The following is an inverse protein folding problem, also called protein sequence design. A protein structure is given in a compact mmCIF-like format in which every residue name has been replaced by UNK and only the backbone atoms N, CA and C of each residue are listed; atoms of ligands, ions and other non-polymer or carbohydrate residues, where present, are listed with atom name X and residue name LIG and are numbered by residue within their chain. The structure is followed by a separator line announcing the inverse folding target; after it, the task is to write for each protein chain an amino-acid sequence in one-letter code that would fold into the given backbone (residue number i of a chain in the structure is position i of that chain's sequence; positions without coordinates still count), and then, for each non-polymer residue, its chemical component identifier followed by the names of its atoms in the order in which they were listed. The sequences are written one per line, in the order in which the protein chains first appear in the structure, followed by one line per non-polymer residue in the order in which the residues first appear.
data_IF_436237899344
#
_entry.id   IF_436237899344
#
_cell.length_a   1.000
_cell.length_b   1.000
_cell.length_c   1.000
_cell.angle_alpha   90.00
_cell.angle_beta   90.00
_cell.angle_gamma   90.00
#
_symmetry.space_group_name_H-M   'P 1'
#
loop_
_entity.id
_entity.type
_entity.pdbx_description
1 polymer ?
#
# COMPACT_ATOMS: atom_id res chain seq x y z
N UNK A 1 -15.37 -39.72 -87.21
CA UNK A 1 -16.42 -41.12 -86.49
C UNK A 1 -14.80 -41.08 -84.92
N UNK A 2 -15.01 -40.45 -83.66
CA UNK A 2 -13.96 -41.29 -82.70
C UNK A 2 -13.91 -43.13 -82.52
N UNK A 3 -13.19 -43.55 -81.77
CA UNK A 3 -13.22 -43.67 -80.32
C UNK A 3 -12.12 -44.25 -79.68
N UNK A 4 -11.83 -43.71 -78.54
CA UNK A 4 -11.54 -44.18 -77.05
C UNK A 4 -9.96 -44.72 -77.45
N UNK A 5 -9.09 -44.32 -76.29
CA UNK A 5 -9.43 -44.13 -74.34
C UNK A 5 -8.50 -43.87 -73.37
N UNK A 6 -8.36 -43.47 -71.94
CA UNK A 6 -8.02 -43.04 -71.21
C UNK A 6 -7.09 -44.06 -70.41
N UNK A 7 -5.86 -43.86 -69.38
CA UNK A 7 -6.25 -42.84 -68.37
C UNK A 7 -4.63 -42.39 -67.88
N UNK A 8 -4.35 -41.66 -66.67
CA UNK A 8 -3.43 -41.58 -65.78
C UNK A 8 -3.20 -40.10 -64.99
N UNK A 9 -4.10 -40.76 -63.93
CA UNK A 9 -4.25 -39.98 -62.34
C UNK A 9 -2.80 -39.62 -62.44
N UNK A 10 -2.52 -38.45 -61.50
CA UNK A 10 -1.59 -38.18 -60.54
C UNK A 10 -2.59 -37.16 -59.80
N UNK A 11 -2.45 -38.00 -58.51
CA UNK A 11 -3.41 -37.11 -57.06
C UNK A 11 -2.48 -36.62 -56.67
N UNK A 12 -2.60 -35.43 -56.36
CA UNK A 12 -2.13 -34.44 -54.96
C UNK A 12 -2.62 -34.16 -53.86
N UNK A 13 -2.13 -35.00 -52.90
CA UNK A 13 -2.27 -35.21 -51.87
C UNK A 13 -1.85 -34.11 -50.94
N UNK A 14 -2.77 -32.83 -50.67
CA UNK A 14 -2.62 -31.93 -49.48
C UNK A 14 -2.90 -32.67 -47.81
N UNK A 15 -1.53 -33.23 -47.59
CA UNK A 15 -1.31 -33.57 -46.17
C UNK A 15 -1.57 -32.06 -45.47
N UNK A 16 -2.41 -32.69 -43.89
CA UNK A 16 -2.62 -31.27 -43.41
C UNK A 16 -1.86 -31.14 -42.31
N UNK A 17 -0.55 -29.84 -42.20
CA UNK A 17 -0.14 -29.82 -41.62
C UNK A 17 -0.36 -29.56 -39.97
N UNK A 18 0.34 -30.32 -39.53
CA UNK A 18 -0.03 -30.61 -38.06
C UNK A 18 0.85 -29.33 -37.23
N UNK A 19 0.10 -28.49 -36.63
CA UNK A 19 0.67 -27.09 -36.01
C UNK A 19 0.87 -28.02 -34.52
N UNK A 20 2.02 -28.31 -34.68
CA UNK A 20 2.41 -28.48 -33.29
C UNK A 20 2.92 -27.09 -32.81
N UNK A 21 1.53 -26.62 -31.98
CA UNK A 21 1.65 -25.86 -30.83
C UNK A 21 1.95 -26.07 -29.91
N UNK A 22 2.85 -26.23 -28.54
CA UNK A 22 3.10 -27.10 -27.33
C UNK A 22 2.09 -26.36 -26.83
N UNK A 23 1.40 -26.87 -25.40
CA UNK A 23 0.36 -26.70 -24.54
C UNK A 23 1.06 -25.63 -23.80
N UNK A 24 0.41 -24.27 -24.08
CA UNK A 24 0.72 -23.15 -23.43
C UNK A 24 0.13 -23.76 -21.81
N UNK A 25 0.82 -24.07 -21.10
CA UNK A 25 0.78 -24.13 -19.92
C UNK A 25 0.63 -22.80 -19.31
N UNK A 26 -0.53 -22.42 -19.34
CA UNK A 26 -1.01 -21.25 -18.15
C UNK A 26 -0.94 -21.30 -16.73
N UNK A 27 0.18 -21.41 -16.30
CA UNK A 27 0.81 -21.46 -14.49
C UNK A 27 -0.47 -20.06 -14.07
N UNK A 28 -1.49 -20.52 -13.71
CA UNK A 28 -1.59 -20.05 -12.34
C UNK A 28 -1.21 -19.99 -11.74
N UNK A 29 -0.36 -18.79 -11.53
CA UNK A 29 0.29 -18.02 -10.25
C UNK A 29 -0.95 -17.68 -9.61
N UNK A 30 -1.08 -18.32 -8.73
CA UNK A 30 -1.37 -17.81 -7.42
C UNK A 30 -1.14 -16.53 -6.87
N UNK A 31 -1.91 -15.32 -7.19
CA UNK A 31 -2.13 -14.16 -6.70
C UNK A 31 -1.50 -14.26 -5.00
N UNK A 32 -0.31 -14.20 -4.55
CA UNK A 32 -0.05 -14.07 -2.83
C UNK A 32 -0.41 -13.00 -2.46
N UNK A 33 -1.36 -13.00 -1.69
CA UNK A 33 -2.16 -11.94 -0.55
C UNK A 33 -1.15 -11.93 0.26
N UNK A 34 -0.44 -11.01 0.04
CA UNK A 34 0.54 -10.47 1.39
C UNK A 34 -0.17 -9.27 2.26
N UNK A 35 -0.09 -8.77 3.70
CA UNK A 35 -0.04 -7.77 4.52
C UNK A 35 0.63 -7.00 4.83
N UNK A 36 0.63 -5.66 5.39
CA UNK A 36 1.40 -4.79 6.07
C UNK A 36 0.83 -3.97 7.30
N UNK A 37 1.49 -4.56 8.29
CA UNK A 37 1.01 -3.61 9.13
C UNK A 37 1.61 -2.20 9.30
N UNK A 38 0.82 -1.27 9.69
CA UNK A 38 1.84 0.47 9.77
C UNK A 38 1.71 0.91 11.18
N UNK A 39 2.29 1.06 12.11
CA UNK A 39 2.05 1.93 13.62
C UNK A 39 2.82 3.29 13.28
N UNK A 40 1.94 4.29 13.51
CA UNK A 40 2.11 5.77 13.59
C UNK A 40 2.23 6.00 15.46
N UNK A 41 2.88 6.41 15.70
CA UNK A 41 3.12 6.73 17.25
C UNK A 41 2.26 7.94 17.54
N UNK A 42 1.82 8.52 18.48
CA UNK A 42 1.91 9.86 18.89
C UNK A 42 2.90 11.42 19.38
N UNK A 43 2.43 12.24 19.09
CA UNK A 43 3.68 13.14 18.69
C UNK A 43 4.89 13.31 19.05
N UNK A 44 4.62 12.61 21.02
CA UNK A 44 5.70 12.71 21.91
C UNK A 44 6.24 11.18 22.31
N UNK A 45 5.87 10.21 21.61
CA UNK A 45 5.61 8.51 22.09
C UNK A 45 6.70 8.01 21.24
N UNK A 46 7.71 7.04 21.85
CA UNK A 46 7.94 6.22 21.29
C UNK A 46 7.52 4.45 21.03
N UNK A 47 7.52 4.21 19.90
CA UNK A 47 7.32 2.62 19.64
C UNK A 47 8.31 1.74 20.84
N UNK A 48 9.12 2.15 21.66
CA UNK A 48 10.27 1.32 22.32
C UNK A 48 10.47 2.45 23.01
N UNK A 49 10.69 2.29 24.33
CA UNK A 49 9.36 1.13 25.36
C UNK A 49 8.32 1.41 25.31
N UNK A 50 7.47 0.17 25.18
CA UNK A 50 6.18 0.12 25.30
C UNK A 50 5.09 0.54 26.18
N UNK A 51 5.26 2.27 25.83
CA UNK A 51 4.28 3.10 26.63
C UNK A 51 3.08 3.27 26.07
N UNK A 52 2.56 3.15 24.81
CA UNK A 52 1.47 3.33 24.27
C UNK A 52 0.69 1.76 23.83
N UNK A 53 -0.51 1.91 23.31
CA UNK A 53 -1.37 0.71 22.79
C UNK A 53 -0.40 0.74 21.40
N UNK A 54 0.31 1.44 20.89
CA UNK A 54 0.59 1.79 19.06
C UNK A 54 1.84 0.75 19.49
N UNK A 55 2.95 1.53 20.50
CA UNK A 55 4.16 0.75 20.57
C UNK A 55 3.90 -0.79 21.24
N UNK A 56 2.69 -1.30 21.92
CA UNK A 56 2.17 -2.37 22.45
C UNK A 56 2.33 -3.45 21.30
N UNK A 57 1.01 -3.28 20.57
CA UNK A 57 0.81 -3.68 18.84
C UNK A 57 1.53 -3.66 17.83
N UNK A 58 2.24 -2.53 17.85
CA UNK A 58 3.82 -3.06 16.90
C UNK A 58 4.72 -4.26 17.35
N UNK A 59 4.86 -4.13 18.93
CA UNK A 59 6.19 -5.41 19.15
C UNK A 59 5.41 -6.49 19.25
N UNK A 60 4.07 -6.51 19.49
CA UNK A 60 3.20 -8.02 19.68
C UNK A 60 3.05 -8.47 18.25
N UNK A 61 2.89 -7.54 17.14
CA UNK A 61 2.79 -7.76 15.90
C UNK A 61 3.72 -9.24 15.12
N UNK A 62 2.91 -10.16 15.27
CA UNK A 62 3.77 -11.77 14.41
C UNK A 62 3.89 -11.20 12.93
N UNK A 63 5.15 -9.51 12.49
CA UNK A 63 5.26 -10.11 11.09
C UNK A 63 7.14 -9.39 11.12
N UNK A 64 7.31 -9.38 9.99
CA UNK A 64 8.62 -9.14 9.45
C UNK A 64 8.73 -7.52 9.70
N UNK A 65 9.99 -6.94 11.18
CA UNK A 65 10.26 -5.29 10.52
C UNK A 65 10.66 -5.00 9.32
N UNK A 66 10.03 -4.44 8.26
CA UNK A 66 10.65 -3.52 7.35
C UNK A 66 11.07 -1.92 7.85
N UNK A 67 10.65 -1.68 8.36
CA UNK A 67 10.99 -0.42 9.05
C UNK A 67 12.40 1.02 8.43
N UNK A 68 12.78 0.11 8.54
CA UNK A 68 14.37 0.16 8.02
C UNK A 68 14.74 -0.18 6.40
N UNK A 69 14.50 0.79 5.39
CA UNK A 69 14.67 0.83 3.90
C UNK A 69 15.72 -0.32 3.56
N UNK A 70 16.63 -0.53 4.63
CA UNK A 70 18.22 -1.10 4.36
C UNK A 70 17.77 -2.43 4.34
N UNK A 71 16.60 -3.04 5.41
CA UNK A 71 15.83 -4.46 4.47
C UNK A 71 15.43 -4.92 3.72
N UNK A 72 15.93 -6.06 3.19
CA UNK A 72 15.54 -6.29 1.84
C UNK A 72 14.10 -7.38 2.15
N UNK A 73 13.18 -7.18 1.35
CA UNK A 73 12.49 -7.82 1.23
C UNK A 73 12.34 -8.94 1.09
N UNK A 74 11.82 -10.32 2.05
CA UNK A 74 11.57 -11.85 1.91
C UNK A 74 10.76 -12.20 1.01
N UNK A 75 10.91 -12.47 0.02
CA UNK A 75 10.24 -12.96 -1.50
C UNK A 75 8.75 -14.13 -0.80
N UNK A 76 9.47 -14.90 0.42
CA UNK A 76 8.50 -15.95 0.56
C UNK A 76 7.28 -15.58 1.91
N UNK A 77 7.71 -13.84 2.44
CA UNK A 77 6.84 -13.45 3.60
C UNK A 77 5.47 -12.92 2.99
N UNK A 78 4.49 -13.29 3.89
CA UNK A 78 3.32 -13.03 3.98
C UNK A 78 2.91 -11.34 4.66
N UNK A 79 3.68 -11.47 5.80
CA UNK A 79 3.19 -10.14 6.52
C UNK A 79 4.29 -9.45 7.17
N UNK A 80 4.29 -8.03 6.85
CA UNK A 80 5.15 -7.12 7.26
C UNK A 80 4.81 -6.05 8.07
N UNK A 81 5.67 -5.54 9.11
CA UNK A 81 5.37 -4.35 9.62
C UNK A 81 6.82 -3.04 9.71
N UNK A 82 5.69 -2.17 9.68
CA UNK A 82 6.52 -0.62 9.69
C UNK A 82 6.13 0.45 10.80
N UNK A 83 7.28 0.70 11.44
CA UNK A 83 6.83 1.74 12.91
C UNK A 83 7.63 2.78 12.66
N UNK A 84 6.53 3.68 13.23
CA UNK A 84 7.16 5.13 13.60
C UNK A 84 6.95 5.71 14.73
N UNK A 85 8.47 6.56 15.10
CA UNK A 85 7.87 7.10 16.38
C UNK A 85 7.38 8.45 15.74
N UNK A 86 6.50 9.07 17.04
CA UNK A 86 6.28 11.03 17.31
C UNK A 86 7.12 11.41 16.51
N UNK A 87 6.73 12.14 15.78
CA UNK A 87 7.23 13.71 15.01
C UNK A 87 7.94 14.38 15.62
N UNK A 88 7.29 15.04 17.08
CA UNK A 88 7.99 15.46 17.90
C UNK A 88 9.38 14.49 19.01
N UNK A 89 9.01 13.10 18.57
CA UNK A 89 10.62 12.75 19.21
C UNK A 89 11.87 12.87 17.96
N UNK A 90 10.85 12.70 16.72
CA UNK A 90 12.05 12.63 15.50
C UNK A 90 12.62 14.18 15.17
N UNK A 91 11.70 14.82 15.30
CA UNK A 91 12.06 16.38 14.83
C UNK A 91 11.70 17.66 15.92
N UNK A 92 11.82 17.01 17.16
CA UNK A 92 12.08 18.23 18.07
C UNK A 92 10.95 18.91 18.62
N UNK A 93 11.16 20.15 17.99
CA UNK A 93 10.15 21.25 18.63
C UNK A 93 9.74 21.68 16.74
N UNK A 94 10.33 21.38 16.15
CA UNK A 94 9.62 20.95 14.88
C UNK A 94 8.79 20.11 14.42
N UNK A 95 8.58 19.20 14.89
CA UNK A 95 7.65 17.62 14.64
C UNK A 95 6.91 18.19 15.49
N UNK A 96 6.85 18.80 16.68
CA UNK A 96 5.68 19.40 18.39
C UNK A 96 4.83 20.11 17.68
N UNK A 97 5.48 21.30 17.30
CA UNK A 97 4.66 22.79 16.18
C UNK A 97 4.13 22.54 15.17
N UNK A 98 4.84 22.00 13.99
CA UNK A 98 4.16 21.95 12.29
C UNK A 98 4.71 20.45 12.06
N UNK A 99 4.37 19.08 12.98
CA UNK A 99 3.97 18.34 12.52
C UNK A 99 5.52 17.75 11.55
N UNK A 100 6.41 18.22 11.01
CA UNK A 100 7.55 17.91 10.53
C UNK A 100 7.65 16.67 10.42
N UNK A 101 7.84 15.48 9.48
CA UNK A 101 8.35 14.48 9.30
C UNK A 101 7.26 13.31 9.04
N UNK A 102 5.44 13.78 8.93
CA UNK A 102 4.74 12.74 8.54
C UNK A 102 5.09 12.68 7.12
N UNK A 103 4.81 13.61 6.29
CA UNK A 103 5.27 13.05 4.97
C UNK A 103 6.01 12.20 4.57
N UNK A 104 7.34 12.49 5.22
CA UNK A 104 8.46 11.38 4.92
C UNK A 104 7.99 10.13 5.31
N UNK A 105 7.21 10.22 6.54
CA UNK A 105 7.20 8.69 7.32
C UNK A 105 5.97 7.92 6.16
N UNK A 106 5.01 8.49 5.47
CA UNK A 106 3.89 8.11 4.60
C UNK A 106 4.98 8.08 3.88
N UNK A 107 6.14 8.82 2.84
CA UNK A 107 6.84 8.30 1.39
C UNK A 107 7.51 7.11 1.62
N UNK A 108 8.00 6.73 2.77
CA UNK A 108 8.85 5.44 3.00
C UNK A 108 7.86 4.53 2.89
N UNK A 109 6.72 4.22 3.27
CA UNK A 109 5.64 3.36 3.49
C UNK A 109 5.06 3.02 2.06
N UNK A 110 5.10 4.31 1.54
CA UNK A 110 4.39 3.91 -0.17
C UNK A 110 5.83 3.41 -0.49
N UNK A 111 7.08 3.35 -0.49
CA UNK A 111 8.06 3.19 -1.36
C UNK A 111 8.24 1.64 -0.75
N UNK A 112 7.71 1.23 0.48
CA UNK A 112 7.83 -0.51 0.88
C UNK A 112 6.39 -1.24 -0.04
N UNK A 113 5.10 -0.29 -0.25
CA UNK A 113 3.88 -0.76 -0.56
C UNK A 113 4.66 -1.19 -2.33
N UNK A 114 5.16 -0.35 -3.12
CA UNK A 114 5.58 -0.54 -3.97
C UNK A 114 6.40 -1.84 -4.74
N UNK A 115 6.98 -2.06 -3.77
CA UNK A 115 8.33 -3.15 -3.69
C UNK A 115 8.07 -4.60 -3.09
N UNK A 116 7.05 -4.34 -2.12
CA UNK A 116 6.07 -5.76 -1.99
C UNK A 116 4.70 -5.91 -3.10
N UNK A 117 4.09 -4.91 -3.41
CA UNK A 117 3.50 -4.97 -5.06
C UNK A 117 3.98 -6.10 -6.35
N UNK A 118 5.89 -5.63 -6.18
CA UNK A 118 6.20 -6.51 -6.95
C UNK A 118 6.08 -7.70 -7.20
N UNK A 119 5.60 -8.47 -6.36
CA UNK A 119 5.57 -9.78 -5.42
C UNK A 119 4.69 -10.39 -5.30
N UNK A 120 3.46 -9.54 -5.20
CA UNK A 120 2.07 -9.86 -4.64
C UNK A 120 1.44 -9.25 -5.36
N UNK A 121 0.10 -10.27 -5.81
CA UNK A 121 -0.79 -9.78 -6.77
C UNK A 121 -1.76 -8.60 -5.90
N UNK A 122 -1.81 -8.98 -4.30
CA UNK A 122 -2.78 -7.76 -4.02
C UNK A 122 -2.22 -7.73 -2.30
N UNK A 123 -2.24 -6.40 -1.93
CA UNK A 123 -1.69 -6.22 -0.59
C UNK A 123 -2.69 -5.69 0.44
N UNK A 124 -3.07 -6.08 1.66
CA UNK A 124 -3.81 -5.58 2.60
C UNK A 124 -2.75 -4.85 3.71
N UNK A 125 -3.17 -3.14 3.43
CA UNK A 125 -2.73 -2.95 4.67
C UNK A 125 -3.47 -2.47 5.97
N UNK A 126 -3.28 -2.25 6.96
CA UNK A 126 -3.72 -1.81 8.47
C UNK A 126 -2.38 -0.75 8.87
N UNK A 127 -3.18 0.38 9.24
CA UNK A 127 -2.96 1.44 9.81
C UNK A 127 -3.25 1.56 10.86
N UNK A 128 -2.57 1.92 12.03
CA UNK A 128 -3.02 1.96 13.49
C UNK A 128 -1.97 3.39 13.80
N UNK A 129 -2.68 4.60 14.17
CA UNK A 129 -2.53 5.68 14.11
C UNK A 129 -3.03 6.39 16.08
N UNK A 130 -1.98 7.12 16.10
CA UNK A 130 -1.90 7.68 17.43
C UNK A 130 -1.98 9.28 17.99
N UNK A 131 -3.17 10.06 17.85
CA UNK A 131 -3.30 11.73 17.66
C UNK A 131 -2.23 11.97 16.58
N UNK A 132 -1.21 12.91 16.39
CA UNK A 132 -0.90 12.85 15.27
C UNK A 132 -0.81 11.70 14.29
N UNK A 133 -0.01 10.66 14.83
CA UNK A 133 -0.08 9.55 13.79
C UNK A 133 -1.37 8.76 13.39
N UNK A 134 -2.45 9.20 14.01
CA UNK A 134 -3.83 9.31 13.34
C UNK A 134 -3.67 10.10 11.85
N UNK A 135 -3.06 11.66 11.93
CA UNK A 135 -3.01 12.16 11.13
C UNK A 135 -2.12 11.59 9.60
N UNK A 136 -0.81 10.95 10.02
CA UNK A 136 -0.31 10.25 9.38
C UNK A 136 -0.90 9.25 8.49
N UNK A 137 -1.27 8.31 9.38
CA UNK A 137 -2.26 7.53 8.90
C UNK A 137 -3.22 8.12 7.44
N UNK A 138 -4.33 9.19 7.76
CA UNK A 138 -4.91 9.47 6.66
C UNK A 138 -4.19 10.22 5.63
N UNK A 139 -3.44 10.71 5.62
CA UNK A 139 -2.01 11.39 4.83
C UNK A 139 -1.50 10.07 3.98
N UNK A 140 -1.76 9.49 4.79
CA UNK A 140 -1.26 7.69 3.98
C UNK A 140 -1.99 7.20 2.53
N UNK A 141 -3.43 7.03 3.27
CA UNK A 141 -4.81 7.04 2.48
C UNK A 141 -4.88 7.47 1.33
N UNK A 142 -4.75 9.24 1.43
CA UNK A 142 -4.84 10.21 0.44
C UNK A 142 -3.47 9.54 -0.48
N UNK A 143 -2.86 9.37 -0.14
CA UNK A 143 -1.58 9.02 -0.88
C UNK A 143 -1.82 7.74 -1.64
N UNK A 144 -2.05 6.60 -0.89
CA UNK A 144 -2.35 5.54 -1.55
C UNK A 144 -3.53 5.52 -2.87
N UNK A 145 -4.94 6.39 -2.34
CA UNK A 145 -5.78 6.72 -2.98
C UNK A 145 -5.53 7.19 -4.45
N UNK A 146 -4.57 8.42 -4.50
CA UNK A 146 -4.42 9.14 -5.55
C UNK A 146 -3.06 7.99 -6.43
N UNK A 147 -3.11 6.89 -6.34
CA UNK A 147 -1.94 6.16 -7.14
C UNK A 147 -2.32 5.51 -8.04
N UNK A 148 -3.74 5.62 -8.93
CA UNK A 148 -4.10 4.62 -9.87
C UNK A 148 -3.93 3.78 -10.01
N UNK A 149 -3.57 3.00 -10.37
CA UNK A 149 -3.73 1.21 -10.71
C UNK A 149 -3.40 0.84 -9.38
N UNK A 150 -2.61 1.37 -8.67
CA UNK A 150 -2.10 0.49 -7.50
C UNK A 150 -2.96 0.52 -6.55
N UNK A 151 -4.34 1.34 -6.29
CA UNK A 151 -5.19 1.44 -6.02
C UNK A 151 -6.00 0.36 -5.80
N UNK A 152 -5.87 -0.24 -7.24
CA UNK A 152 -6.90 -1.71 -7.32
C UNK A 152 -6.78 -2.79 -6.37
N UNK A 153 -4.99 -2.58 -6.29
CA UNK A 153 -4.20 -4.36 -6.04
C UNK A 153 -4.03 -3.75 -4.12
N UNK A 154 -4.68 -2.56 -3.91
CA UNK A 154 -4.33 -2.66 -2.23
C UNK A 154 -5.77 -2.04 -1.65
N UNK A 155 -5.99 -3.08 -0.17
CA UNK A 155 -7.02 -2.70 1.08
C UNK A 155 -6.79 -2.20 1.83
N UNK A 156 -7.01 -0.68 2.08
CA UNK A 156 -6.37 -0.62 3.40
C UNK A 156 -8.10 -0.48 4.56
N UNK A 157 -6.59 -0.57 5.55
CA UNK A 157 -7.85 -0.54 6.95
C UNK A 157 -7.53 0.44 7.92
N UNK A 158 -8.02 1.42 8.22
CA UNK A 158 -7.10 2.36 8.99
C UNK A 158 -8.13 2.20 10.58
N UNK A 159 -7.44 2.24 11.87
CA UNK A 159 -7.45 2.15 12.87
C UNK A 159 -7.15 3.58 13.71
N UNK A 160 -7.78 4.34 14.11
CA UNK A 160 -7.45 5.82 14.45
C UNK A 160 -7.63 6.04 16.26
N UNK A 161 -6.49 6.45 16.79
CA UNK A 161 -6.80 6.92 18.16
C UNK A 161 -6.40 7.81 18.26
N UNK A 162 -7.87 8.96 18.59
CA UNK A 162 -7.94 10.11 18.95
C UNK A 162 -7.11 11.22 17.81
N UNK A 163 -7.38 10.55 16.41
CA UNK A 163 -6.80 11.96 15.49
C UNK A 163 -6.63 13.27 15.77
N UNK A 164 -5.62 14.19 15.88
CA UNK A 164 -5.27 15.51 16.39
C UNK A 164 -4.48 16.41 15.17
N UNK A 165 -5.14 16.99 14.21
CA UNK A 165 -4.52 17.88 13.14
C UNK A 165 -3.59 18.63 13.85
N UNK A 166 -2.75 18.64 13.63
CA UNK A 166 -1.30 19.47 13.90
C UNK A 166 -1.52 20.99 13.56
N UNK A 167 -1.66 22.03 14.28
CA UNK A 167 -0.94 23.07 14.24
C UNK A 167 -1.92 23.63 15.54
N UNK A 168 -1.08 23.57 16.65
CA UNK A 168 -1.40 24.36 17.91
C UNK A 168 -1.48 25.85 17.64
N UNK A 169 -0.73 26.42 16.91
CA UNK A 169 -0.42 27.82 16.83
C UNK A 169 -1.52 28.56 15.65
N UNK A 170 -1.69 27.32 14.77
CA UNK A 170 -2.59 28.14 13.46
C UNK A 170 -4.17 28.08 13.87
N UNK A 171 -4.22 26.76 14.06
CA UNK A 171 -5.84 26.28 14.56
C UNK A 171 -6.37 26.74 15.12
N UNK A 172 -5.61 27.57 16.81
CA UNK A 172 -6.40 28.02 17.54
C UNK A 172 -6.74 29.41 17.33
N UNK A 173 -6.43 30.37 16.18
CA UNK A 173 -6.43 31.45 15.78
C UNK A 173 -7.14 32.13 14.87
N UNK A 174 -7.03 31.03 13.22
CA UNK A 174 -7.80 31.68 11.92
C UNK A 174 -8.86 29.68 11.76
N UNK A 175 -8.97 29.15 12.85
CA UNK A 175 -10.90 28.65 12.04
C UNK A 175 -11.69 29.72 11.39
N UNK A 176 -12.14 29.75 9.98
CA UNK A 176 -12.10 29.03 8.96
C UNK A 176 -12.35 29.17 7.40
N UNK A 177 -11.66 30.27 6.99
CA UNK A 177 -12.06 31.16 5.77
C UNK A 177 -11.53 30.27 4.43
N UNK A 178 -10.50 29.80 4.21
CA UNK A 178 -9.82 29.79 3.36
C UNK A 178 -9.54 28.10 2.80
N UNK A 179 -9.77 26.80 4.09
CA UNK A 179 -10.32 25.55 3.48
C UNK A 179 -8.60 25.08 3.43
N UNK A 180 -7.36 25.40 3.55
CA UNK A 180 -6.56 25.42 3.20
C UNK A 180 -5.40 24.52 4.56
N UNK A 181 -6.02 23.76 5.51
CA UNK A 181 -5.98 22.93 6.78
C UNK A 181 -5.37 21.58 6.18
N UNK A 182 -4.02 21.20 6.36
CA UNK A 182 -3.94 19.50 6.13
C UNK A 182 -5.41 18.84 6.45
N UNK A 183 -5.73 19.13 7.82
CA UNK A 183 -7.35 18.52 8.14
C UNK A 183 -8.33 18.59 6.72
N UNK A 184 -8.44 19.94 6.56
CA UNK A 184 -10.10 19.82 5.45
C UNK A 184 -9.46 19.23 3.97
N UNK A 185 -7.90 19.10 3.89
CA UNK A 185 -7.05 18.17 2.74
C UNK A 185 -7.23 17.03 2.80
N UNK A 186 -7.49 16.16 3.79
CA UNK A 186 -7.85 15.01 4.04
C UNK A 186 -9.01 14.49 4.49
N UNK A 187 -10.23 15.28 4.66
CA UNK A 187 -11.18 14.79 5.13
C UNK A 187 -12.37 14.53 3.93
N UNK A 188 -12.06 15.62 2.68
CA UNK A 188 -12.84 15.76 1.79
C UNK A 188 -12.49 15.11 0.81
N UNK A 189 -11.70 14.04 1.06
CA UNK A 189 -11.56 12.56 -0.18
C UNK A 189 -11.93 11.61 -0.19
N UNK A 190 -12.25 11.29 1.56
CA UNK A 190 -12.46 9.65 1.62
C UNK A 190 -14.06 9.02 1.38
N UNK A 191 -14.41 9.74 0.57
CA UNK A 191 -15.92 9.31 0.38
C UNK A 191 -16.47 8.30 -1.03
N UNK A 192 -15.12 7.22 -1.62
CA UNK A 192 -15.37 6.37 -2.19
C UNK A 192 -14.97 5.10 -2.08
N UNK A 193 -15.17 4.42 -1.16
CA UNK A 193 -14.86 2.67 -2.29
C UNK A 193 -14.45 2.03 -0.80
N UNK A 194 -14.73 0.94 0.29
CA UNK A 194 -14.70 0.39 1.01
C UNK A 194 -14.09 0.57 2.35
N UNK A 195 -14.48 1.45 3.11
CA UNK A 195 -14.54 1.53 4.29
C UNK A 195 -15.19 0.57 5.35
N UNK A 196 -14.52 -0.24 5.87
CA UNK A 196 -15.58 -1.57 6.93
C UNK A 196 -15.03 -0.56 8.42
N UNK A 197 -15.95 0.29 8.72
CA UNK A 197 -15.29 0.63 10.69
C UNK A 197 -15.50 -0.82 11.04
#
# INVERSE_FOLDING_TARGET
MAPSSSPGDVDRSHGPSASSHPPQTTRMEHSVNKRLLVFFEGTANTLVPRTTLIGYFFQEAQAIDISDDRIPLPSMQLAFKMGFDGCGVTHGVAGTIWACGLATQCELVLARVHAILEHAGHLSITVLGLSRGGIAALMLAKVLASRGPMSSRVCLNLCLFDPVPGNLINTARYLDIFSQTVANSVIDGLTRRCVSV
#
